data_IF_643139058610
#
_entry.id   IF_643139058610
#
_cell.length_a   1.000
_cell.length_b   1.000
_cell.length_c   1.000
_cell.angle_alpha   90.00
_cell.angle_beta   90.00
_cell.angle_gamma   90.00
#
_symmetry.space_group_name_H-M   'P 1'
#
loop_
_entity.id
_entity.type
_entity.pdbx_description
1 polymer ?
#
# COMPACT_ATOMS: atom_id res chain seq x y z
N UNK A 1 -12.98 8.72 4.86
CA UNK A 1 -12.62 9.17 3.20
C UNK A 1 -13.92 7.68 2.94
N UNK A 2 -14.75 8.28 2.37
CA UNK A 2 -16.01 7.10 1.61
C UNK A 2 -16.19 7.02 0.29
N UNK A 3 -15.22 5.79 -0.18
CA UNK A 3 -14.69 5.27 -1.58
C UNK A 3 -16.29 4.68 -2.22
N UNK A 4 -17.17 6.13 -3.25
CA UNK A 4 -18.69 5.63 -3.08
C UNK A 4 -18.24 5.14 -4.81
N UNK A 5 -17.23 5.38 -5.58
CA UNK A 5 -17.38 4.85 -7.15
C UNK A 5 -15.31 4.03 -7.26
N UNK A 6 -15.70 3.59 -8.41
CA UNK A 6 -14.25 3.53 -9.21
C UNK A 6 -13.48 4.50 -9.61
N UNK A 7 -13.84 5.69 -9.30
CA UNK A 7 -12.78 6.94 -9.57
C UNK A 7 -12.28 7.48 -7.90
N UNK A 8 -12.87 7.34 -7.20
CA UNK A 8 -12.76 7.31 -5.87
C UNK A 8 -11.62 6.88 -5.00
N UNK A 9 -12.06 5.32 -5.56
CA UNK A 9 -11.01 4.00 -5.49
C UNK A 9 -9.74 4.32 -6.23
N UNK A 10 -9.58 4.63 -7.34
CA UNK A 10 -8.14 5.17 -7.92
C UNK A 10 -7.88 6.21 -7.43
N UNK A 11 -8.33 7.37 -7.05
CA UNK A 11 -7.22 8.66 -6.20
C UNK A 11 -7.33 8.36 -5.30
N UNK A 12 -8.07 7.08 -4.02
CA UNK A 12 -7.95 7.01 -2.84
C UNK A 12 -6.33 5.92 -3.04
N UNK A 13 -6.40 4.87 -3.84
CA UNK A 13 -5.37 3.98 -3.91
C UNK A 13 -4.11 4.78 -4.36
N UNK A 14 -4.32 6.05 -5.41
CA UNK A 14 -2.68 6.55 -5.62
C UNK A 14 -2.55 7.52 -4.80
N UNK A 15 -3.07 8.43 -3.35
CA UNK A 15 -2.57 8.63 -2.26
C UNK A 15 -2.56 7.80 -1.08
N UNK A 16 -2.76 7.05 -0.92
CA UNK A 16 -2.04 5.27 -0.41
C UNK A 16 -1.09 5.53 -0.46
N UNK A 17 -0.48 4.58 -2.12
CA UNK A 17 0.75 4.54 -2.40
C UNK A 17 1.75 5.74 -2.45
N UNK A 18 1.25 7.15 -2.57
CA UNK A 18 2.53 8.13 -2.24
C UNK A 18 2.48 8.01 -0.93
N UNK A 19 1.87 8.11 0.40
CA UNK A 19 1.82 7.76 1.68
C UNK A 19 2.92 7.03 1.68
N UNK A 20 2.92 5.53 1.58
CA UNK A 20 3.78 4.25 1.58
C UNK A 20 4.88 4.54 1.08
N UNK A 21 5.00 5.26 -0.54
CA UNK A 21 6.58 5.80 -0.67
C UNK A 21 7.44 6.45 -0.19
N UNK A 22 6.12 7.47 0.65
CA UNK A 22 6.96 8.61 1.45
C UNK A 22 7.50 8.10 2.75
N UNK A 23 6.58 7.00 3.33
CA UNK A 23 7.48 6.72 4.28
C UNK A 23 8.62 5.58 4.06
N UNK A 24 8.59 4.39 3.41
CA UNK A 24 9.31 3.38 3.67
C UNK A 24 10.43 4.04 1.59
N UNK A 25 10.19 4.36 1.08
CA UNK A 25 10.88 4.57 -0.21
C UNK A 25 12.37 4.85 -0.22
N UNK A 26 12.88 5.60 1.00
CA UNK A 26 14.15 6.14 0.91
C UNK A 26 14.97 4.97 1.26
N UNK A 27 14.33 4.26 2.43
CA UNK A 27 14.95 2.71 2.57
C UNK A 27 15.37 1.96 1.32
N UNK A 28 14.48 1.77 0.72
CA UNK A 28 14.47 0.91 -0.71
C UNK A 28 15.17 1.46 -1.74
N UNK A 29 15.78 3.17 -1.50
CA UNK A 29 16.16 3.89 -2.66
C UNK A 29 17.65 3.59 -2.06
N UNK A 30 17.56 3.70 -0.78
CA UNK A 30 19.30 3.41 -0.04
C UNK A 30 19.78 2.03 -0.10
N UNK A 31 19.28 1.17 -0.26
CA UNK A 31 19.46 -0.15 0.05
C UNK A 31 19.90 -0.31 -1.46
N UNK A 32 19.15 -0.07 -2.79
CA UNK A 32 19.30 -0.11 -4.08
C UNK A 32 20.55 0.59 -4.49
N UNK A 33 21.36 1.86 -3.42
CA UNK A 33 22.15 2.68 -3.86
C UNK A 33 23.78 2.00 -3.54
N UNK A 34 23.49 1.22 -2.10
CA UNK A 34 24.85 0.26 -1.73
C UNK A 34 24.51 -0.98 -0.73
N UNK A 35 23.28 -1.33 -0.66
CA UNK A 35 22.74 -2.58 0.23
C UNK A 35 23.49 -3.82 -0.42
N UNK A 36 23.36 -4.81 0.00
CA UNK A 36 23.50 -6.25 -0.88
C UNK A 36 22.06 -6.92 -1.01
N UNK A 37 22.01 -7.80 -2.17
CA UNK A 37 20.86 -8.47 -2.17
C UNK A 37 19.97 -8.31 -1.99
N UNK A 38 20.31 -8.68 -0.87
CA UNK A 38 19.30 -9.64 1.14
C UNK A 38 18.40 -7.93 1.50
N UNK A 39 19.33 -6.86 1.27
CA UNK A 39 18.67 -5.56 1.92
C UNK A 39 17.42 -5.22 0.67
N UNK A 40 17.83 -4.94 -0.48
CA UNK A 40 17.46 -4.91 -1.37
C UNK A 40 15.91 -5.72 -1.72
N UNK A 41 16.13 -7.01 -1.60
CA UNK A 41 15.05 -7.49 -1.41
C UNK A 41 13.97 -7.41 -0.26
N UNK A 42 15.06 -7.13 0.99
CA UNK A 42 13.64 -6.50 2.45
C UNK A 42 12.92 -5.37 2.21
N UNK A 43 13.74 -4.75 1.57
CA UNK A 43 13.33 -3.07 1.41
C UNK A 43 12.36 -3.15 0.36
N UNK A 44 12.38 -3.60 -0.43
CA UNK A 44 11.62 -3.75 -1.80
C UNK A 44 9.81 -4.67 -1.71
N UNK A 45 10.13 -5.88 -0.57
CA UNK A 45 9.11 -6.37 -0.35
C UNK A 45 8.24 -5.70 0.98
N UNK A 46 8.77 -5.04 2.04
CA UNK A 46 7.97 -3.98 2.68
C UNK A 46 6.62 -2.82 2.14
N UNK A 47 7.29 -1.77 1.10
CA UNK A 47 6.39 -0.99 0.68
C UNK A 47 4.97 -2.05 -0.11
N UNK A 48 5.27 -3.16 -1.09
CA UNK A 48 4.69 -3.88 -1.74
C UNK A 48 3.80 -4.50 -0.21
N UNK A 49 3.84 -5.31 0.30
CA UNK A 49 3.04 -5.75 1.31
C UNK A 49 2.04 -4.70 1.93
N UNK A 50 2.77 -3.28 2.44
CA UNK A 50 1.90 -2.27 3.22
C UNK A 50 0.80 -1.69 2.14
N UNK A 51 0.94 -2.09 0.94
CA UNK A 51 0.23 -1.69 -0.03
C UNK A 51 -1.23 -2.75 -0.37
N UNK A 52 -0.77 -3.86 -0.03
CA UNK A 52 -1.33 -5.12 -0.17
C UNK A 52 -2.56 -5.05 0.98
N UNK A 53 -1.49 -4.77 2.49
CA UNK A 53 -2.32 -4.97 3.62
C UNK A 53 -3.54 -3.92 3.55
N UNK A 54 -3.35 -2.45 2.59
CA UNK A 54 -3.98 -1.37 2.93
C UNK A 54 -5.28 -1.90 1.94
N UNK A 55 -4.96 -2.12 1.03
CA UNK A 55 -6.37 -2.86 0.06
C UNK A 55 -6.93 -3.97 0.09
N UNK A 56 -6.89 -4.70 0.92
CA UNK A 56 -7.22 -5.96 1.95
C UNK A 56 -8.14 -5.28 3.18
N UNK A 57 -7.29 -3.81 4.00
CA UNK A 57 -8.52 -3.55 4.86
C UNK A 57 -9.35 -2.69 3.93
N UNK A 58 -9.30 -1.79 3.06
CA UNK A 58 -10.25 -1.51 2.75
C UNK A 58 -11.60 -2.08 1.65
N UNK A 59 -11.11 -3.38 1.59
CA UNK A 59 -11.94 -4.35 1.36
C UNK A 59 -12.57 -5.05 2.26
N UNK A 60 -12.11 -5.72 3.24
CA UNK A 60 -12.93 -5.86 4.28
C UNK A 60 -14.08 -4.89 5.03
N UNK A 61 -13.15 -3.73 5.38
CA UNK A 61 -14.14 -2.36 5.02
C UNK A 61 -15.27 -2.15 4.37
N UNK A 62 -15.04 -2.34 3.03
CA UNK A 62 -16.19 -2.10 2.32
C UNK A 62 -17.17 -3.39 2.60
N UNK A 63 -16.75 -4.87 2.79
CA UNK A 63 -17.65 -5.69 3.28
C UNK A 63 -18.34 -6.14 4.50
N UNK A 64 -17.77 -5.68 5.63
CA UNK A 64 -18.51 -5.57 6.64
C UNK A 64 -20.05 -4.63 6.73
N UNK A 65 -19.98 -3.71 5.92
CA UNK A 65 -21.22 -3.14 5.68
C UNK A 65 -22.44 -4.55 5.18
N UNK A 66 -21.88 -5.59 4.36
CA UNK A 66 -22.82 -6.53 3.53
C UNK A 66 -22.91 -7.42 4.60
N UNK A 67 -23.52 -7.18 5.58
CA UNK A 67 -24.28 -8.36 6.16
C UNK A 67 -25.15 -9.53 5.70
N UNK A 68 -24.87 -10.42 5.37
CA UNK A 68 -26.28 -11.19 4.82
C UNK A 68 -26.82 -11.16 5.57
N UNK A 69 -28.19 -10.39 5.45
CA UNK A 69 -29.53 -10.55 5.95
C UNK A 69 -30.57 -11.56 4.73
#
# INVERSE_FOLDING_TARGET
MQIDSRGDFGLWTIEVAKQIVADQGYELARAASGGCEEDVRLAGNAPGQAFTNAMIEVFNGLTEGVSDE
#
